data_IF_841335289557
#
_entry.id   IF_841335289557
#
_cell.length_a   1.000
_cell.length_b   1.000
_cell.length_c   1.000
_cell.angle_alpha   90.00
_cell.angle_beta   90.00
_cell.angle_gamma   90.00
#
_symmetry.space_group_name_H-M   'P 1'
#
loop_
_entity.id
_entity.type
_entity.pdbx_description
1 polymer ?
#
# COMPACT_ATOMS: atom_id res chain seq x y z
N UNK A 1 -11.12 33.80 -14.03
CA UNK A 1 -11.02 31.94 -14.13
C UNK A 1 -11.58 31.56 -13.40
N UNK A 2 -12.94 30.90 -13.66
CA UNK A 2 -14.15 29.64 -13.05
C UNK A 2 -13.31 28.47 -12.62
N UNK A 3 -13.54 28.22 -11.91
CA UNK A 3 -13.48 27.06 -11.10
C UNK A 3 -14.24 26.27 -11.63
N UNK A 4 -14.93 25.13 -12.19
CA UNK A 4 -15.85 23.88 -11.88
C UNK A 4 -15.63 23.07 -10.70
N UNK A 5 -16.68 24.28 -9.40
CA UNK A 5 -16.51 23.19 -8.20
C UNK A 5 -17.00 21.62 -9.14
N UNK A 6 -16.82 20.62 -8.64
CA UNK A 6 -16.69 19.48 -8.36
C UNK A 6 -18.04 18.90 -8.30
N UNK A 7 -18.94 18.90 -8.87
CA UNK A 7 -20.31 18.13 -8.52
C UNK A 7 -20.40 17.27 -7.90
N UNK A 8 -19.09 15.63 -7.88
CA UNK A 8 -19.64 14.47 -7.61
C UNK A 8 -19.91 14.60 -5.93
N UNK A 9 -21.38 14.67 -5.34
CA UNK A 9 -21.71 14.22 -4.17
C UNK A 9 -21.69 12.55 -3.84
N UNK A 10 -20.93 11.78 -3.33
CA UNK A 10 -20.93 10.51 -2.37
C UNK A 10 -21.73 10.43 -1.88
N UNK A 11 -23.26 10.53 -1.91
CA UNK A 11 -23.89 9.82 -0.59
C UNK A 11 -23.93 8.69 0.02
N UNK A 12 -23.22 8.79 0.54
CA UNK A 12 -22.55 7.56 1.92
C UNK A 12 -24.16 7.08 3.02
N UNK A 13 -24.89 5.89 2.69
CA UNK A 13 -25.48 5.64 3.39
C UNK A 13 -25.10 5.24 5.15
N UNK A 14 -25.58 5.81 5.58
CA UNK A 14 -25.12 6.17 7.52
C UNK A 14 -25.91 5.60 8.05
N UNK A 15 -25.21 3.88 8.25
CA UNK A 15 -26.19 2.65 9.49
C UNK A 15 -25.90 2.94 10.32
N UNK A 16 -26.99 3.16 11.30
CA UNK A 16 -27.34 3.68 12.61
C UNK A 16 -27.47 2.19 13.84
N UNK A 17 -26.12 1.88 14.47
CA UNK A 17 -26.31 0.90 15.04
C UNK A 17 -25.36 1.22 16.79
N UNK A 18 -25.99 1.86 17.54
CA UNK A 18 -27.78 1.03 18.45
C UNK A 18 -25.93 1.06 19.83
N UNK A 19 -25.98 2.27 20.69
CA UNK A 19 -25.25 2.21 22.11
C UNK A 19 -26.59 1.31 23.03
N UNK A 20 -26.01 0.52 23.92
CA UNK A 20 -26.45 0.31 25.24
C UNK A 20 -25.44 -0.28 26.20
N UNK A 21 -25.29 1.01 27.21
CA UNK A 21 -24.37 0.64 28.03
C UNK A 21 -24.63 -0.61 28.97
N UNK A 22 -23.55 -0.93 29.75
CA UNK A 22 -23.33 -1.53 31.16
C UNK A 22 -22.31 -1.18 32.04
N UNK A 23 -23.16 -0.67 33.23
CA UNK A 23 -21.85 -0.44 34.14
C UNK A 23 -21.85 -1.58 34.70
N UNK A 24 -20.20 -1.74 35.61
CA UNK A 24 -20.08 -2.80 36.31
C UNK A 24 -18.33 -2.35 37.09
N UNK A 25 -18.44 -2.15 38.31
CA UNK A 25 -17.26 -1.77 39.03
C UNK A 25 -16.77 -2.73 39.35
N UNK A 26 -15.50 -2.95 39.96
CA UNK A 26 -14.25 -3.55 41.25
C UNK A 26 -13.79 -5.09 40.68
N UNK A 27 -12.54 -4.54 40.93
CA UNK A 27 -11.43 -5.72 41.61
C UNK A 27 -10.88 -6.86 41.22
N UNK A 28 -9.09 -7.07 41.62
CA UNK A 28 -8.54 -8.55 41.46
C UNK A 28 -7.51 -8.03 40.63
N UNK A 29 -6.11 -7.78 41.11
CA UNK A 29 -5.11 -7.60 40.64
C UNK A 29 -4.51 -9.44 41.15
N UNK A 30 -4.11 -9.82 39.83
CA UNK A 30 -3.68 -11.18 39.95
C UNK A 30 -2.27 -11.00 39.40
N UNK A 31 -1.14 -11.25 39.77
CA UNK A 31 0.16 -11.27 39.28
C UNK A 31 0.25 -13.18 38.33
N UNK A 32 0.16 -12.78 37.20
CA UNK A 32 0.46 -14.16 36.58
C UNK A 32 1.24 -14.07 35.24
N UNK A 33 2.80 -14.67 36.04
CA UNK A 33 3.94 -15.18 34.68
C UNK A 33 3.15 -15.62 33.46
N UNK A 34 2.94 -14.96 32.48
CA UNK A 34 2.40 -15.14 31.41
C UNK A 34 3.50 -15.82 30.47
N UNK A 35 3.76 -17.54 30.12
CA UNK A 35 4.52 -18.22 28.99
C UNK A 35 3.81 -17.41 27.51
N UNK A 36 4.70 -16.61 26.58
CA UNK A 36 4.24 -16.23 25.74
C UNK A 36 3.50 -17.05 24.53
N UNK A 37 2.50 -17.80 24.11
CA UNK A 37 1.89 -18.44 23.31
C UNK A 37 1.68 -17.70 22.04
N UNK A 38 2.47 -17.92 21.11
CA UNK A 38 2.41 -17.38 19.82
C UNK A 38 1.11 -18.65 18.98
N UNK A 39 -0.10 -17.45 18.69
CA UNK A 39 -1.31 -17.83 18.60
C UNK A 39 -2.02 -16.83 17.07
N UNK A 40 -2.00 -17.98 15.77
CA UNK A 40 -2.66 -17.28 14.89
C UNK A 40 -3.51 -16.46 14.67
N UNK A 41 -3.49 -15.50 13.42
CA UNK A 41 -4.51 -14.71 12.82
C UNK A 41 -5.73 -15.26 12.78
N UNK A 42 -7.00 -14.81 13.26
CA UNK A 42 -8.45 -15.35 13.08
C UNK A 42 -8.81 -15.29 11.40
N UNK A 43 -9.61 -15.68 10.47
CA UNK A 43 -9.93 -15.60 9.66
C UNK A 43 -11.03 -14.74 9.86
N UNK A 44 -11.48 -13.56 8.76
CA UNK A 44 -12.73 -12.85 8.58
C UNK A 44 -13.09 -13.58 7.34
N UNK A 45 -14.32 -14.33 7.29
CA UNK A 45 -15.45 -14.32 6.04
C UNK A 45 -15.87 -12.97 5.03
N UNK A 46 -15.34 -13.23 4.07
CA UNK A 46 -16.01 -11.65 3.10
C UNK A 46 -16.06 -13.02 1.67
N UNK A 47 -17.96 -12.34 1.94
CA UNK A 47 -18.80 -12.88 0.56
C UNK A 47 -18.45 -12.69 -1.13
N UNK A 48 -18.53 -13.59 -1.22
CA UNK A 48 -19.04 -13.84 -3.07
C UNK A 48 -19.45 -12.85 -3.40
N UNK A 49 -18.97 -11.85 -4.42
CA UNK A 49 -19.93 -10.93 -5.75
C UNK A 49 -19.64 -11.73 -6.85
N UNK A 50 -20.75 -11.81 -7.70
CA UNK A 50 -20.74 -12.24 -9.29
C UNK A 50 -20.00 -11.10 -9.79
N UNK A 51 -18.99 -12.02 -10.82
CA UNK A 51 -18.37 -11.12 -11.69
C UNK A 51 -19.39 -10.44 -13.24
N UNK A 52 -19.64 -9.08 -13.07
CA UNK A 52 -20.44 -8.70 -14.02
C UNK A 52 -19.77 -8.37 -15.35
N UNK A 53 -19.72 -8.99 -16.28
CA UNK A 53 -18.92 -8.65 -18.11
C UNK A 53 -19.51 -7.40 -18.47
N UNK A 54 -19.30 -6.21 -17.84
CA UNK A 54 -19.43 -5.13 -19.03
C UNK A 54 -19.70 -5.08 -19.94
N UNK A 55 -20.29 -5.47 -21.23
CA UNK A 55 -20.74 -5.45 -22.40
C UNK A 55 -20.18 -3.59 -22.73
N UNK A 56 -19.16 -3.23 -23.99
CA UNK A 56 -19.12 -2.10 -23.87
C UNK A 56 -19.78 -1.41 -24.88
N UNK A 57 -21.07 -1.73 -24.82
CA UNK A 57 -22.57 -0.97 -25.58
C UNK A 57 -23.39 0.00 -25.22
N UNK A 58 -23.23 -0.44 -23.75
CA UNK A 58 -24.20 0.48 -22.54
C UNK A 58 -23.49 1.03 -21.53
N UNK A 59 -22.43 1.91 -21.84
CA UNK A 59 -22.03 2.86 -20.75
C UNK A 59 -23.11 3.95 -20.71
N UNK A 60 -24.30 3.99 -20.18
CA UNK A 60 -24.98 5.46 -20.02
C UNK A 60 -24.06 6.01 -19.03
N UNK A 61 -23.52 7.14 -19.62
CA UNK A 61 -23.47 8.54 -19.48
C UNK A 61 -24.33 9.00 -18.31
N UNK A 62 -24.15 9.23 -17.05
CA UNK A 62 -25.72 9.71 -16.13
C UNK A 62 -25.95 10.81 -16.62
N UNK A 63 -25.17 12.17 -17.35
CA UNK A 63 -25.79 13.12 -18.23
C UNK A 63 -25.82 12.96 -19.41
N UNK A 64 -26.93 13.38 -20.10
CA UNK A 64 -27.50 13.49 -21.59
C UNK A 64 -26.43 14.52 -21.81
N UNK A 65 -25.13 14.06 -22.38
CA UNK A 65 -23.90 15.00 -23.20
C UNK A 65 -24.73 14.81 -24.51
N UNK A 66 -24.37 16.12 -24.71
CA UNK A 66 -24.59 16.64 -26.44
C UNK A 66 -24.20 15.67 -27.27
N UNK A 67 -24.52 15.20 -28.11
CA UNK A 67 -23.72 14.28 -28.94
C UNK A 67 -22.90 15.17 -29.81
N UNK A 68 -22.82 16.26 -30.18
CA UNK A 68 -21.79 17.52 -30.79
C UNK A 68 -20.40 17.46 -29.55
N UNK A 69 -20.71 17.57 -28.54
CA UNK A 69 -19.79 17.92 -27.53
C UNK A 69 -18.87 16.45 -27.36
N UNK A 70 -20.12 15.19 -27.37
CA UNK A 70 -19.13 14.13 -27.63
C UNK A 70 -18.27 13.72 -28.95
N UNK A 71 -18.61 14.08 -29.67
CA UNK A 71 -17.62 14.23 -31.25
C UNK A 71 -16.62 15.29 -30.95
N UNK A 72 -16.56 16.31 -30.15
CA UNK A 72 -15.46 17.25 -29.89
C UNK A 72 -14.51 16.82 -29.17
N UNK A 73 -14.82 16.16 -28.39
CA UNK A 73 -14.22 15.48 -27.40
C UNK A 73 -13.10 14.09 -27.74
N UNK A 74 -13.67 13.10 -28.57
CA UNK A 74 -13.05 12.12 -29.11
C UNK A 74 -13.19 11.94 -30.97
N UNK A 75 -12.71 13.35 -30.92
CA UNK A 75 -11.85 13.95 -32.39
C UNK A 75 -10.83 13.31 -32.90
N UNK A 76 -9.98 13.00 -33.03
CA UNK A 76 -8.55 12.70 -33.26
C UNK A 76 -7.95 13.41 -34.46
N UNK A 77 -9.03 14.09 -34.94
CA UNK A 77 -8.14 15.45 -36.14
C UNK A 77 -8.22 17.03 -35.45
N UNK A 78 -7.86 17.91 -36.06
CA UNK A 78 -8.26 19.36 -35.76
C UNK A 78 -9.54 19.66 -35.41
N UNK A 79 -9.58 20.12 -33.96
CA UNK A 79 -10.93 19.76 -33.30
C UNK A 79 -11.85 21.51 -33.76
N UNK A 80 -11.14 22.59 -35.14
CA UNK A 80 -11.80 23.32 -35.08
C UNK A 80 -12.31 22.69 -36.71
N UNK A 81 -12.17 21.53 -37.43
CA UNK A 81 -12.84 21.56 -38.11
C UNK A 81 -14.34 20.48 -37.34
N UNK A 82 -14.39 20.13 -36.40
CA UNK A 82 -15.76 19.55 -35.60
C UNK A 82 -16.38 21.17 -35.67
N UNK A 83 -15.65 21.79 -34.85
CA UNK A 83 -16.61 22.99 -34.48
C UNK A 83 -17.03 23.76 -35.90
N UNK A 84 -16.22 23.94 -37.17
CA UNK A 84 -16.66 24.52 -38.26
C UNK A 84 -17.86 23.86 -39.00
N UNK A 85 -18.13 22.30 -38.48
CA UNK A 85 -19.04 21.44 -38.91
C UNK A 85 -20.34 21.80 -38.28
N UNK A 86 -20.22 21.96 -36.83
CA UNK A 86 -20.91 21.58 -36.21
C UNK A 86 -21.85 23.31 -36.10
N UNK A 87 -20.69 24.19 -36.51
CA UNK A 87 -21.69 26.31 -36.60
C UNK A 87 -22.03 26.09 -37.97
N UNK A 88 -21.82 25.54 -38.89
CA UNK A 88 -22.43 25.43 -40.21
C UNK A 88 -21.14 26.82 -41.02
N UNK A 89 -19.81 26.69 -40.12
CA UNK A 89 -18.98 27.82 -40.80
C UNK A 89 -18.57 27.77 -42.34
N UNK A 90 -18.29 28.67 -42.88
CA UNK A 90 -17.96 28.23 -44.63
C UNK A 90 -16.45 28.14 -44.59
N UNK A 91 -16.17 27.50 -45.40
CA UNK A 91 -15.21 27.02 -45.89
C UNK A 91 -14.22 28.04 -45.84
N UNK A 92 -12.86 28.08 -44.63
CA UNK A 92 -11.38 28.89 -43.89
C UNK A 92 -10.28 28.06 -44.78
N UNK A 93 -9.56 29.10 -44.60
CA UNK A 93 -7.84 28.71 -44.79
C UNK A 93 -7.31 27.80 -44.33
N UNK A 94 -6.62 26.50 -44.11
CA UNK A 94 -5.94 26.09 -43.37
C UNK A 94 -5.38 27.28 -42.53
N UNK A 95 -5.13 26.73 -40.50
CA UNK A 95 -4.90 27.27 -39.49
C UNK A 95 -3.31 27.59 -40.22
N UNK A 96 -2.35 28.43 -40.28
CA UNK A 96 -0.96 29.10 -40.38
C UNK A 96 0.12 28.48 -39.09
N UNK A 97 -0.80 27.76 -38.24
CA UNK A 97 0.21 27.53 -37.18
C UNK A 97 -0.95 26.44 -36.07
N UNK A 98 -0.72 25.94 -34.89
CA UNK A 98 -1.66 25.24 -34.13
C UNK A 98 -2.88 25.75 -33.80
N UNK A 99 -3.98 24.89 -34.30
CA UNK A 99 -5.11 25.79 -33.96
C UNK A 99 -6.04 24.72 -32.80
N UNK A 100 -5.24 23.42 -31.99
CA UNK A 100 -6.00 23.04 -30.64
C UNK A 100 -4.64 22.14 -30.26
N UNK A 101 -5.26 21.35 -29.34
CA UNK A 101 -4.32 20.15 -28.60
C UNK A 101 -3.59 18.88 -29.61
N UNK A 102 -4.59 19.11 -30.70
CA UNK A 102 -4.11 17.07 -31.59
C UNK A 102 -3.21 18.23 -32.49
N UNK A 103 -3.51 18.85 -33.28
CA UNK A 103 -2.61 19.37 -33.65
C UNK A 103 -0.95 19.96 -33.39
N UNK A 104 -1.23 20.30 -32.01
CA UNK A 104 0.17 20.64 -31.44
C UNK A 104 0.66 19.06 -31.46
N UNK A 105 -0.08 17.98 -30.52
CA UNK A 105 0.41 16.94 -30.67
C UNK A 105 0.80 15.91 -31.97
N UNK A 106 0.40 16.33 -33.26
CA UNK A 106 0.41 15.94 -34.80
C UNK A 106 1.71 16.72 -34.85
N UNK A 107 2.25 18.26 -34.63
CA UNK A 107 2.67 18.74 -35.09
C UNK A 107 4.35 18.11 -34.32
N UNK A 108 4.23 17.60 -32.86
CA UNK A 108 5.23 16.88 -32.54
C UNK A 108 5.27 15.82 -32.97
N UNK A 109 4.49 14.52 -33.11
CA UNK A 109 4.43 13.53 -33.66
C UNK A 109 5.54 13.90 -35.01
N UNK A 110 5.43 14.66 -36.16
CA UNK A 110 5.80 14.82 -37.32
C UNK A 110 7.33 15.27 -36.98
N UNK A 111 7.87 15.91 -35.81
CA UNK A 111 8.92 17.01 -35.59
C UNK A 111 9.46 15.62 -35.02
N UNK A 112 9.03 14.18 -33.98
CA UNK A 112 10.39 13.43 -33.90
C UNK A 112 10.10 12.26 -35.09
N UNK A 113 9.44 12.63 -36.48
CA UNK A 113 9.27 11.93 -37.17
C UNK A 113 10.46 11.85 -38.20
N UNK A 114 10.43 13.42 -38.48
CA UNK A 114 11.70 13.98 -39.20
C UNK A 114 13.21 13.25 -38.42
N UNK A 115 13.73 14.00 -36.80
CA UNK A 115 14.53 13.71 -36.10
C UNK A 115 15.30 12.11 -36.41
N UNK A 116 14.55 11.11 -36.43
CA UNK A 116 14.58 9.71 -36.74
C UNK A 116 15.25 9.47 -38.23
N UNK A 117 15.44 10.06 -39.02
CA UNK A 117 15.69 9.88 -40.88
C UNK A 117 17.06 10.98 -40.84
N UNK A 118 17.43 11.99 -39.80
CA UNK A 118 18.48 12.48 -39.66
C UNK A 118 19.45 12.65 -38.99
N UNK A 119 19.75 11.36 -37.87
CA UNK A 119 20.71 11.19 -37.26
C UNK A 119 21.92 10.04 -37.40
N UNK A 120 22.57 10.12 -38.24
CA UNK A 120 23.70 9.45 -38.34
C UNK A 120 24.87 10.77 -38.89
N UNK A 121 25.15 10.89 -37.08
CA UNK A 121 26.62 11.18 -37.23
C UNK A 121 26.41 13.11 -36.86
N UNK A 122 26.42 13.25 -35.49
CA UNK A 122 27.09 13.88 -34.30
C UNK A 122 26.86 13.75 -32.63
N UNK A 123 28.09 13.40 -32.23
CA UNK A 123 28.22 13.40 -31.01
C UNK A 123 28.36 14.75 -30.23
N UNK A 124 27.44 15.43 -29.47
CA UNK A 124 27.76 15.93 -28.53
C UNK A 124 27.15 16.20 -27.33
N UNK A 125 27.85 15.84 -26.16
CA UNK A 125 27.37 15.25 -24.91
C UNK A 125 26.96 16.88 -23.77
N UNK A 126 25.83 16.84 -23.33
CA UNK A 126 25.95 18.24 -22.49
C UNK A 126 25.67 17.81 -21.04
N UNK A 127 26.45 18.04 -20.06
CA UNK A 127 26.66 17.91 -19.01
C UNK A 127 25.47 18.34 -17.59
N UNK A 128 25.80 16.92 -16.65
CA UNK A 128 24.81 17.11 -15.37
C UNK A 128 25.36 18.25 -14.84
N UNK A 129 24.23 18.75 -14.03
CA UNK A 129 24.35 19.57 -12.39
C UNK A 129 23.99 18.61 -11.22
N UNK A 130 24.79 18.72 -10.61
CA UNK A 130 24.56 18.07 -9.34
C UNK A 130 23.76 18.91 -7.34
N UNK A 131 22.89 17.56 -7.09
CA UNK A 131 22.90 17.88 -5.52
C UNK A 131 21.38 18.38 -4.87
N UNK A 132 20.32 18.23 -3.85
CA UNK A 132 20.44 18.66 -2.86
C UNK A 132 20.01 17.90 -1.89
N UNK A 133 20.47 17.57 -0.30
CA UNK A 133 20.38 16.77 0.55
C UNK A 133 19.24 17.48 1.62
N UNK A 134 17.92 16.55 2.08
CA UNK A 134 17.26 17.42 2.96
C UNK A 134 16.40 16.14 3.35
N UNK A 135 16.63 16.06 4.72
CA UNK A 135 15.68 15.02 6.05
C UNK A 135 15.69 15.87 7.59
N UNK A 136 14.87 15.62 8.52
CA UNK A 136 13.87 14.67 8.10
C UNK A 136 13.06 16.03 9.55
N UNK A 137 11.57 15.26 9.49
CA UNK A 137 11.12 15.27 11.04
C UNK A 137 10.10 14.48 11.25
N UNK A 138 10.37 13.78 12.37
CA UNK A 138 9.13 13.11 13.62
C UNK A 138 8.25 13.83 13.85
N UNK A 139 7.21 12.89 13.97
CA UNK A 139 5.75 12.84 15.36
C UNK A 139 5.45 12.16 15.11
N UNK A 140 5.53 11.59 16.67
CA UNK A 140 5.22 10.60 17.64
C UNK A 140 3.44 10.89 17.77
N UNK A 141 2.84 9.63 17.62
CA UNK A 141 1.30 9.06 17.81
C UNK A 141 1.31 7.67 18.60
N UNK A 142 1.15 7.99 19.74
CA UNK A 142 0.97 7.12 20.74
C UNK A 142 -0.37 6.31 20.75
N UNK A 143 -1.13 5.06 20.11
CA UNK A 143 -2.18 4.79 20.42
C UNK A 143 -2.43 3.20 20.80
N UNK A 144 -3.15 2.89 22.01
CA UNK A 144 -3.54 1.23 22.76
C UNK A 144 -3.54 0.09 21.88
N UNK A 145 -3.13 -1.15 22.36
CA UNK A 145 -3.93 -2.06 22.13
C UNK A 145 -4.59 -2.79 23.02
N UNK A 146 -5.91 -3.18 22.13
CA UNK A 146 -7.15 -3.63 22.91
C UNK A 146 -6.73 -5.19 23.09
N UNK A 147 -6.90 -6.22 24.27
CA UNK A 147 -7.18 -7.71 24.55
C UNK A 147 -8.47 -8.21 24.60
N UNK A 148 -8.68 -8.91 23.57
CA UNK A 148 -9.75 -9.61 23.67
C UNK A 148 -9.71 -10.84 23.77
N UNK A 149 -10.46 -11.67 24.90
CA UNK A 149 -10.07 -13.07 25.51
C UNK A 149 -10.90 -14.07 23.87
N UNK A 150 -9.59 -15.22 24.65
CA UNK A 150 -9.94 -16.92 23.96
C UNK A 150 -10.93 -17.72 24.45
N UNK A 151 -11.66 -18.41 23.79
CA UNK A 151 -12.09 -19.58 23.95
C UNK A 151 -11.37 -20.98 23.45
N UNK A 152 -11.35 -21.89 23.79
CA UNK A 152 -10.30 -23.18 23.59
C UNK A 152 -11.48 -24.22 23.77
N UNK A 153 -11.01 -24.66 22.09
CA UNK A 153 -12.51 -26.03 21.65
C UNK A 153 -11.41 -27.07 21.57
N UNK A 154 -11.34 -28.07 22.08
CA UNK A 154 -11.24 -29.29 21.89
C UNK A 154 -12.19 -30.36 20.70
N UNK A 155 -11.33 -31.09 19.84
CA UNK A 155 -12.46 -32.17 19.47
C UNK A 155 -11.45 -32.69 18.65
N UNK A 156 -10.92 -34.09 18.93
CA UNK A 156 -10.51 -34.95 18.24
C UNK A 156 -11.54 -36.05 17.24
N UNK A 157 -10.85 -35.73 16.10
CA UNK A 157 -11.72 -36.65 14.91
C UNK A 157 -10.90 -36.73 13.79
N UNK A 158 -10.84 -38.62 13.93
CA UNK A 158 -10.41 -38.94 13.09
C UNK A 158 -10.74 -39.13 12.10
N UNK A 159 -10.32 -39.53 10.64
CA UNK A 159 -11.03 -39.83 9.35
C UNK A 159 -11.89 -39.87 9.09
N UNK A 160 -11.57 -38.47 7.87
CA UNK A 160 -12.75 -38.69 6.48
C UNK A 160 -11.77 -38.34 5.26
N UNK A 161 -11.32 -39.49 4.58
CA UNK A 161 -10.22 -39.04 3.30
C UNK A 161 -11.47 -38.54 2.41
N UNK A 162 -11.59 -37.16 2.08
CA UNK A 162 -12.43 -36.20 1.20
C UNK A 162 -11.48 -36.06 -0.10
N UNK A 163 -12.42 -36.16 -1.36
CA UNK A 163 -10.82 -35.82 -2.13
C UNK A 163 -10.78 -35.21 -2.88
N UNK A 164 -9.45 -34.29 -2.38
CA UNK A 164 -8.70 -33.39 -3.69
C UNK A 164 -9.15 -31.96 -4.28
N UNK A 165 -9.59 -31.27 -3.56
CA UNK A 165 -10.45 -29.80 -3.78
C UNK A 165 -8.68 -29.43 -4.13
N UNK A 166 -7.84 -28.63 -4.76
CA UNK A 166 -7.32 -28.02 -5.19
C UNK A 166 -7.42 -26.91 -4.73
N UNK A 167 -6.89 -26.71 -3.34
CA UNK A 167 -6.96 -25.63 -2.56
C UNK A 167 -6.06 -24.19 -3.13
N UNK A 168 -6.62 -23.31 -3.20
CA UNK A 168 -6.67 -22.18 -4.01
C UNK A 168 -5.46 -21.72 -2.81
N UNK A 169 -4.04 -21.33 -3.47
CA UNK A 169 -3.14 -20.60 -2.57
C UNK A 169 -3.51 -19.53 -1.90
N UNK A 170 -3.11 -19.49 -0.08
CA UNK A 170 -4.01 -19.02 0.89
C UNK A 170 -2.58 -17.34 0.70
N UNK A 171 -3.52 -16.41 -0.20
CA UNK A 171 -2.65 -15.02 -0.45
C UNK A 171 -1.85 -14.55 0.55
N UNK A 172 -0.98 -14.38 1.27
CA UNK A 172 -0.44 -13.84 2.07
C UNK A 172 -0.87 -12.16 2.70
N UNK A 173 -1.14 -11.79 3.17
CA UNK A 173 -1.60 -10.44 3.61
C UNK A 173 -0.50 -9.44 4.44
N UNK A 174 -0.50 -8.25 4.57
CA UNK A 174 0.30 -7.53 5.24
C UNK A 174 -0.69 -7.06 6.20
N UNK A 175 -0.36 -7.41 7.74
CA UNK A 175 -0.76 -6.68 8.49
C UNK A 175 -1.09 -5.38 9.62
N UNK A 176 -1.81 -5.16 10.25
CA UNK A 176 -1.63 -4.24 11.51
C UNK A 176 -0.39 -3.33 11.05
N UNK A 177 0.73 -2.66 11.90
CA UNK A 177 1.76 -1.68 11.93
C UNK A 177 2.59 -1.85 10.44
N UNK A 178 2.86 -2.82 9.78
CA UNK A 178 3.46 -3.37 9.32
C UNK A 178 3.07 -2.88 7.69
N UNK A 179 1.82 -2.44 7.50
CA UNK A 179 0.81 -2.87 6.18
C UNK A 179 0.73 -0.95 6.41
N UNK A 180 0.43 -0.57 7.65
CA UNK A 180 0.67 0.87 7.74
C UNK A 180 1.87 1.74 7.09
N UNK A 181 3.07 1.41 8.18
CA UNK A 181 4.64 1.20 7.27
C UNK A 181 4.76 1.60 5.85
N UNK A 182 4.17 0.09 5.32
CA UNK A 182 3.83 0.15 4.35
C UNK A 182 3.42 1.37 3.10
N UNK A 183 2.11 1.71 3.75
CA UNK A 183 1.51 2.65 2.74
C UNK A 183 1.75 4.31 2.86
N UNK A 184 2.53 4.29 3.96
CA UNK A 184 3.15 6.14 3.96
C UNK A 184 4.16 5.58 3.47
N UNK A 185 5.13 4.61 3.24
CA UNK A 185 6.21 4.80 2.29
C UNK A 185 5.97 4.85 1.02
N UNK A 186 4.82 4.22 0.49
CA UNK A 186 4.53 3.95 -0.93
C UNK A 186 3.78 5.49 -1.15
N UNK A 187 2.98 6.35 -0.01
CA UNK A 187 2.86 7.93 -0.53
C UNK A 187 4.00 8.37 0.00
N UNK A 188 5.00 8.35 0.40
CA UNK A 188 5.81 8.99 0.53
C UNK A 188 6.67 8.99 -1.32
N UNK A 189 6.88 7.85 -1.36
CA UNK A 189 7.18 7.32 -2.60
C UNK A 189 6.77 8.29 -4.26
N UNK A 190 5.41 8.29 -3.95
CA UNK A 190 4.43 8.87 -4.58
C UNK A 190 4.24 10.82 -4.75
N UNK A 191 4.50 10.79 -3.88
CA UNK A 191 4.48 12.22 -3.67
C UNK A 191 6.10 12.79 -3.97
N UNK A 192 7.14 12.17 -3.79
CA UNK A 192 8.68 12.25 -4.53
C UNK A 192 8.42 12.00 -6.29
N UNK A 193 7.99 11.37 -6.59
CA UNK A 193 7.82 10.66 -8.05
C UNK A 193 7.16 11.94 -8.99
N UNK A 194 5.83 12.44 -8.24
CA UNK A 194 4.82 13.51 -8.24
C UNK A 194 6.21 14.97 -8.92
N UNK A 195 7.09 15.17 -7.84
CA UNK A 195 7.71 16.22 -7.71
C UNK A 195 8.89 16.29 -8.69
N UNK A 196 9.53 14.79 -8.92
CA UNK A 196 10.48 14.84 -9.45
C UNK A 196 10.32 14.65 -11.10
N UNK A 197 9.87 13.47 -11.26
CA UNK A 197 9.27 12.81 -12.83
C UNK A 197 8.28 13.76 -13.37
N UNK A 198 7.19 14.24 -12.51
CA UNK A 198 6.22 14.67 -13.31
C UNK A 198 5.73 16.49 -12.56
N UNK A 199 6.37 16.87 -12.45
CA UNK A 199 6.21 18.58 -11.73
C UNK A 199 5.31 19.05 -12.92
N UNK A 200 5.47 19.02 -14.37
CA UNK A 200 4.64 19.97 -15.12
C UNK A 200 3.62 19.72 -15.58
N UNK A 201 2.74 18.06 -14.78
CA UNK A 201 1.23 17.33 -15.26
C UNK A 201 0.34 18.05 -14.55
N UNK A 202 -0.70 18.24 -15.27
CA UNK A 202 -2.01 18.64 -14.49
C UNK A 202 -2.45 17.97 -13.03
N UNK A 203 -2.27 16.19 -13.25
CA UNK A 203 -2.98 15.22 -12.21
C UNK A 203 -2.32 15.12 -11.16
N UNK A 204 -2.87 15.41 -9.56
CA UNK A 204 -2.18 15.23 -8.65
C UNK A 204 -1.85 14.02 -8.54
N UNK A 205 -0.94 13.75 -6.74
CA UNK A 205 0.00 12.72 -6.75
C UNK A 205 -0.90 11.73 -6.74
N UNK A 206 -2.23 11.34 -6.24
CA UNK A 206 -3.37 10.42 -6.65
C UNK A 206 -3.08 9.68 -8.23
N UNK A 207 -2.56 10.60 -9.11
CA UNK A 207 -2.90 10.62 -10.60
C UNK A 207 -1.34 9.47 -10.49
N UNK A 208 -0.72 9.79 -10.10
CA UNK A 208 0.46 8.83 -10.20
C UNK A 208 -0.19 7.46 -9.76
N UNK A 209 -0.38 7.14 -8.94
CA UNK A 209 -0.71 5.94 -7.97
C UNK A 209 -1.83 6.06 -6.96
N UNK A 210 -3.50 5.92 -7.83
CA UNK A 210 -4.60 5.82 -7.22
C UNK A 210 -4.50 5.22 -5.41
N UNK A 211 -5.24 5.83 -4.94
CA UNK A 211 -5.31 5.41 -3.30
C UNK A 211 -6.08 4.21 -3.45
N UNK A 212 -6.85 3.49 -4.16
CA UNK A 212 -7.12 2.10 -4.37
C UNK A 212 -5.89 0.88 -4.33
N UNK A 213 -5.33 1.52 -5.69
CA UNK A 213 -4.27 0.92 -6.54
C UNK A 213 -3.19 0.87 -4.91
N UNK A 214 -2.87 1.80 -4.67
CA UNK A 214 -1.86 1.92 -3.06
C UNK A 214 -1.92 0.73 -1.82
N UNK A 215 -3.25 1.00 -2.00
CA UNK A 215 -4.34 0.11 -0.53
C UNK A 215 -4.14 -1.36 -1.07
N UNK A 216 -4.12 -1.47 -2.47
CA UNK A 216 -4.37 -3.34 -2.61
C UNK A 216 -2.87 -3.57 -2.78
N UNK A 217 -2.03 -2.94 -3.05
CA UNK A 217 -0.25 -2.76 -3.11
C UNK A 217 0.17 -3.37 -2.05
N UNK A 218 0.17 -2.36 -1.14
CA UNK A 218 0.35 -2.39 0.42
C UNK A 218 0.07 -3.58 0.99
N UNK A 219 -1.17 -4.13 0.63
CA UNK A 219 -2.03 -5.33 1.58
C UNK A 219 -1.34 -6.45 0.72
N UNK A 220 -0.52 -6.78 -0.36
CA UNK A 220 -0.60 -7.65 -0.88
C UNK A 220 0.92 -8.16 -0.89
N UNK A 221 0.99 -9.40 -0.43
CA UNK A 221 2.96 -10.04 -1.01
C UNK A 221 2.90 -10.59 -2.12
N UNK A 222 1.81 -10.66 -2.87
CA UNK A 222 2.47 -11.93 -3.89
C UNK A 222 2.53 -10.99 -5.05
N UNK A 223 2.81 -9.81 -5.04
CA UNK A 223 3.07 -8.95 -6.28
C UNK A 223 4.69 -8.94 -5.86
N UNK A 224 5.23 -9.55 -7.29
CA UNK A 224 6.58 -9.72 -7.32
C UNK A 224 7.06 -9.08 -8.53
N UNK A 225 6.57 -8.97 -9.08
CA UNK A 225 6.69 -7.98 -10.41
C UNK A 225 5.73 -6.91 -11.03
N UNK A 226 5.87 -6.33 -11.98
CA UNK A 226 4.73 -5.51 -12.92
C UNK A 226 4.11 -6.43 -13.50
N UNK A 227 3.67 -7.15 -13.90
CA UNK A 227 3.33 -7.76 -14.60
C UNK A 227 2.16 -8.59 -13.61
N UNK A 228 2.37 -8.72 -12.50
CA UNK A 228 1.41 -9.09 -11.67
C UNK A 228 0.11 -7.91 -10.95
N UNK A 229 1.06 -6.90 -11.08
CA UNK A 229 -0.40 -5.63 -10.90
C UNK A 229 -1.38 -5.52 -12.10
N UNK A 230 -0.98 -6.16 -13.27
CA UNK A 230 -2.05 -5.98 -14.06
C UNK A 230 -3.20 -6.63 -13.87
N UNK A 231 -3.10 -7.55 -12.92
CA UNK A 231 -4.29 -8.28 -12.51
C UNK A 231 -4.73 -7.90 -11.25
N UNK A 232 -4.38 -6.81 -10.85
CA UNK A 232 -4.93 -6.19 -9.95
C UNK A 232 -6.35 -5.64 -10.26
N UNK A 233 -7.60 -5.13 -8.96
CA UNK A 233 -8.73 -4.36 -9.50
C UNK A 233 -8.33 -3.38 -8.60
N UNK A 234 -8.84 -1.98 -8.25
CA UNK A 234 -8.46 -1.18 -9.77
C UNK A 234 -7.38 -1.55 -10.81
N UNK A 235 -7.54 -1.91 -11.94
CA UNK A 235 -6.36 -1.32 -12.67
C UNK A 235 -5.38 -0.41 -12.64
N UNK A 236 -4.03 -0.24 -12.96
CA UNK A 236 -3.25 0.96 -12.47
C UNK A 236 -2.44 0.99 -13.79
N UNK A 237 -3.21 1.96 -14.86
CA UNK A 237 -2.65 1.94 -15.93
C UNK A 237 -0.69 2.19 -16.36
N UNK A 238 -0.64 3.28 -15.16
CA UNK A 238 0.89 3.83 -14.83
C UNK A 238 1.72 2.61 -14.71
N UNK A 239 1.18 1.68 -14.24
CA UNK A 239 1.99 0.53 -13.79
C UNK A 239 3.07 0.54 -14.39
N UNK A 240 3.06 0.44 -15.90
CA UNK A 240 3.88 -0.46 -17.00
C UNK A 240 4.63 1.21 -17.66
N UNK A 241 4.02 2.42 -17.78
CA UNK A 241 4.70 3.61 -17.68
C UNK A 241 5.89 3.57 -17.38
N UNK A 242 7.07 3.81 -17.51
CA UNK A 242 8.65 4.34 -17.02
C UNK A 242 8.75 3.26 -16.01
N UNK A 243 8.25 2.13 -15.91
CA UNK A 243 8.53 1.16 -14.63
C UNK A 243 8.21 1.54 -13.61
N UNK A 244 7.14 2.74 -13.55
CA UNK A 244 6.75 2.73 -12.30
C UNK A 244 6.68 1.87 -11.21
N UNK A 245 5.57 1.14 -11.71
CA UNK A 245 5.35 -0.06 -11.17
C UNK A 245 5.99 -0.87 -10.18
N UNK A 246 7.49 -1.35 -11.00
CA UNK A 246 8.86 -1.75 -10.48
C UNK A 246 9.40 -1.27 -9.36
N UNK A 247 9.60 0.08 -9.53
CA UNK A 247 9.83 0.94 -8.23
C UNK A 247 8.95 1.30 -7.07
N UNK A 248 7.17 1.18 -6.97
CA UNK A 248 6.39 0.90 -6.17
C UNK A 248 6.91 -0.54 -5.85
N UNK A 249 6.57 -1.36 -6.51
CA UNK A 249 7.24 -2.93 -5.77
C UNK A 249 8.42 -2.47 -4.60
N UNK A 250 9.51 -2.25 -5.34
CA UNK A 250 10.85 -1.69 -4.73
C UNK A 250 10.89 -1.28 -3.53
N UNK A 251 10.12 -0.23 -3.31
CA UNK A 251 9.57 0.26 -1.99
C UNK A 251 8.83 -0.23 -0.88
N UNK A 252 7.85 -1.84 -1.58
CA UNK A 252 7.67 -2.33 -0.75
C UNK A 252 8.27 -3.53 -0.45
N UNK A 253 9.29 -3.70 -1.21
CA UNK A 253 10.08 -4.78 -0.82
C UNK A 253 11.38 -4.51 0.61
N UNK A 254 11.60 -3.37 -0.01
CA UNK A 254 12.44 -2.14 1.36
C UNK A 254 12.36 -2.38 2.53
N UNK A 255 10.48 -1.99 2.47
CA UNK A 255 9.35 -2.16 3.40
C UNK A 255 9.43 -3.47 4.23
N UNK A 256 9.47 -4.62 3.64
CA UNK A 256 9.31 -5.79 3.81
C UNK A 256 10.79 -6.60 4.50
N UNK A 257 12.34 -5.79 4.03
CA UNK A 257 13.03 -6.39 4.12
C UNK A 257 13.48 -5.95 5.76
N UNK A 258 13.12 -4.26 6.03
CA UNK A 258 13.01 -3.46 7.39
C UNK A 258 12.18 -4.21 8.63
N UNK A 259 11.52 -5.02 8.02
CA UNK A 259 10.50 -5.43 9.21
C UNK A 259 11.10 -6.77 9.33
N UNK A 260 11.30 -7.36 8.21
CA UNK A 260 11.84 -8.76 8.50
C UNK A 260 13.46 -8.40 9.76
N UNK A 261 14.09 -7.29 9.42
CA UNK A 261 15.27 -7.25 10.22
C UNK A 261 15.07 -6.46 11.57
N UNK A 262 14.07 -5.93 11.72
CA UNK A 262 13.43 -5.33 12.99
C UNK A 262 12.98 -6.39 13.85
N UNK A 263 11.93 -7.79 13.09
CA UNK A 263 11.92 -8.97 13.98
C UNK A 263 12.82 -9.60 14.35
N UNK A 264 14.16 -9.69 13.49
CA UNK A 264 15.24 -10.69 13.51
C UNK A 264 15.90 -10.04 15.22
N UNK A 265 15.73 -8.56 14.95
CA UNK A 265 16.96 -8.07 15.83
C UNK A 265 16.51 -8.08 17.00
N UNK A 266 14.70 -8.07 17.41
CA UNK A 266 13.87 -8.44 18.59
C UNK A 266 14.15 -9.59 18.95
N UNK A 267 13.90 -10.70 17.90
CA UNK A 267 13.89 -11.78 18.39
C UNK A 267 15.41 -12.41 19.25
N UNK A 268 16.38 -12.05 18.64
CA UNK A 268 18.07 -11.80 19.19
C UNK A 268 17.66 -11.05 20.71
N UNK A 269 17.64 -9.81 20.38
CA UNK A 269 17.68 -9.16 21.52
C UNK A 269 16.52 -10.09 22.79
N UNK A 270 15.37 -10.10 22.84
CA UNK A 270 14.74 -11.15 23.80
C UNK A 270 15.03 -12.60 24.09
N UNK A 271 16.27 -12.97 22.89
CA UNK A 271 17.05 -13.95 23.40
C UNK A 271 18.13 -13.78 23.87
N UNK A 272 18.72 -12.84 23.65
CA UNK A 272 19.82 -12.57 25.07
C UNK A 272 19.31 -11.88 26.31
N UNK A 273 17.87 -11.72 26.43
CA UNK A 273 17.42 -11.18 27.86
C UNK A 273 17.08 -12.44 28.51
N UNK A 274 16.81 -13.75 27.82
CA UNK A 274 16.12 -14.42 28.61
C UNK A 274 17.15 -15.80 28.69
N UNK A 275 18.32 -15.41 28.35
CA UNK A 275 19.37 -16.19 28.88
C UNK A 275 20.55 -14.93 29.63
N UNK A 276 20.10 -14.10 29.62
CA UNK A 276 20.64 -13.40 30.78
C UNK A 276 19.57 -13.51 32.34
N UNK A 277 18.71 -13.07 32.17
CA UNK A 277 17.48 -14.05 33.52
C UNK A 277 17.88 -15.18 33.56
N UNK A 278 18.39 -16.69 32.53
CA UNK A 278 18.28 -17.63 33.17
C UNK A 278 19.95 -18.00 33.82
N UNK A 279 20.90 -16.73 33.40
CA UNK A 279 22.01 -16.79 34.37
C UNK A 279 22.15 -16.30 35.45
N UNK A 280 21.61 -15.32 35.50
CA UNK A 280 21.15 -14.77 36.96
C UNK A 280 20.38 -15.30 38.10
N UNK A 281 19.46 -15.83 37.52
CA UNK A 281 18.57 -17.12 38.69
C UNK A 281 19.52 -18.24 38.72
N UNK A 282 20.99 -18.68 38.29
CA UNK A 282 21.37 -19.89 38.33
C UNK A 282 21.98 -19.40 39.38
N UNK A 283 22.96 -17.88 39.11
CA UNK A 283 23.22 -17.30 39.89
C UNK A 283 23.61 -16.86 41.52
N UNK A 284 21.82 -16.64 41.52
CA UNK A 284 21.25 -16.44 42.74
C UNK A 284 20.36 -17.44 43.54
N UNK A 285 20.54 -18.50 42.88
CA UNK A 285 20.32 -20.19 43.29
C UNK A 285 21.90 -20.46 44.08
N UNK A 286 23.13 -20.57 43.41
CA UNK A 286 24.40 -20.60 43.90
C UNK A 286 24.47 -19.90 45.27
N UNK A 287 24.17 -18.94 45.00
CA UNK A 287 24.28 -17.93 46.37
C UNK A 287 23.77 -18.45 47.53
N UNK A 288 22.32 -18.66 47.23
CA UNK A 288 21.65 -19.31 48.39
C UNK A 288 22.18 -20.63 48.97
N UNK A 289 22.49 -21.46 48.13
CA UNK A 289 22.89 -22.95 48.55
C UNK A 289 24.36 -22.40 49.27
N UNK A 290 24.92 -21.86 48.91
CA UNK A 290 26.49 -21.48 49.37
C UNK A 290 25.85 -20.47 51.20
N UNK A 291 25.18 -19.55 50.82
CA UNK A 291 24.26 -19.52 52.15
C UNK A 291 24.00 -20.52 53.26
N UNK A 292 23.25 -21.42 53.06
CA UNK A 292 22.65 -22.43 53.20
C UNK A 292 23.62 -23.64 54.20
N UNK A 293 24.93 -23.46 52.93
CA UNK A 293 26.08 -24.27 53.45
C UNK A 293 26.74 -23.59 54.58
N UNK A 294 26.93 -22.31 54.65
CA UNK A 294 27.72 -21.90 55.73
C UNK A 294 26.87 -22.04 56.73
N UNK A 295 25.74 -21.49 56.91
CA UNK A 295 24.56 -21.50 58.05
C UNK A 295 24.58 -23.27 58.85
N UNK A 296 24.83 -24.06 57.97
CA UNK A 296 25.15 -25.85 58.53
C UNK A 296 25.92 -25.58 58.96
N UNK A 297 27.22 -24.89 58.59
CA UNK A 297 28.71 -25.29 58.98
C UNK A 297 28.60 -24.49 60.51
N UNK A 298 28.11 -23.60 60.20
CA UNK A 298 28.07 -22.62 61.83
C UNK A 298 27.46 -23.26 62.73
N UNK A 299 26.32 -24.30 62.31
CA UNK A 299 25.48 -24.96 63.13
C UNK A 299 26.34 -26.21 63.97
N UNK A 300 26.36 -26.88 63.27
CA UNK A 300 27.76 -28.00 63.67
C UNK A 300 29.09 -27.48 64.40
N UNK A 301 29.61 -26.28 64.06
CA UNK A 301 30.32 -25.81 65.11
C UNK A 301 30.30 -25.58 66.30
N UNK A 302 28.73 -25.13 66.43
CA UNK A 302 28.25 -24.48 67.66
C UNK A 302 27.71 -25.75 68.61
N UNK A 303 27.39 -26.79 68.09
CA UNK A 303 27.31 -28.44 68.66
C UNK A 303 27.99 -28.83 69.04
N UNK A 304 29.31 -29.01 68.51
CA UNK A 304 30.43 -29.75 68.74
C UNK A 304 31.32 -29.01 70.32
#
# INVERSE_FOLDING_TARGET
MIVPRSCFEIKGSRTKRGDAGRDSEEQGQSDTDGEASDQEAEELDEGDFPDVECDESDVQCKKKVDGNVRKYLSTAGCRRDVLDDYYENPARSPPTGVCCDNCERAAESKAVAIERVGSEGSSTTPLSPSSVVNTPRKRKHTGQPSTLKKHPRTSDSDDDVSPGILSKPKISRRGGAHLADTKDKLNDWRLKTKRESYPHVPFMSSGILPDRALKTIASRRDFENAGDLRTMRPLWPLAEVDGLGGQALEVVREGDREEAARKRTGRDEHERERKRRKIERKNDAERENVQLWTEEARQRESEA
#
